data_IF_933079956746
#
_entry.id   IF_933079956746
#
_cell.length_a   1.000
_cell.length_b   1.000
_cell.length_c   1.000
_cell.angle_alpha   90.00
_cell.angle_beta   90.00
_cell.angle_gamma   90.00
#
_symmetry.space_group_name_H-M   'P 1'
#
loop_
_entity.id
_entity.type
_entity.pdbx_description
1 polymer ?
#
# COMPACT_ATOMS: atom_id res chain seq x y z
N UNK A 1 -11.72 25.86 15.58
CA UNK A 1 -10.29 25.14 15.42
C UNK A 1 -10.98 24.33 14.17
N UNK A 2 -10.14 24.42 12.57
CA UNK A 2 -10.50 23.60 11.55
C UNK A 2 -10.31 21.82 12.17
N UNK A 3 -11.48 21.00 11.94
CA UNK A 3 -10.77 19.66 12.28
C UNK A 3 -10.22 18.76 11.84
N UNK A 4 -8.55 19.26 11.23
CA UNK A 4 -8.26 18.54 10.20
C UNK A 4 -6.41 18.69 10.49
N UNK A 5 -6.36 19.80 11.59
CA UNK A 5 -4.56 19.95 11.73
C UNK A 5 -3.85 19.86 10.25
N UNK A 6 -3.10 19.09 10.96
CA UNK A 6 -1.52 18.83 10.37
C UNK A 6 -1.96 17.35 9.23
N UNK A 7 -3.07 16.58 9.71
CA UNK A 7 -3.99 15.53 9.05
C UNK A 7 -4.21 16.23 7.29
N UNK A 8 -5.00 17.78 7.27
CA UNK A 8 -5.05 18.24 6.07
C UNK A 8 -4.56 18.38 5.72
N UNK A 9 -2.92 18.74 5.95
CA UNK A 9 -2.28 19.24 4.82
C UNK A 9 -1.56 17.83 4.71
N UNK A 10 -1.08 16.80 5.40
CA UNK A 10 -0.39 15.48 4.70
C UNK A 10 -1.59 14.80 3.93
N UNK A 11 -3.13 14.97 3.70
CA UNK A 11 -4.11 14.63 2.95
C UNK A 11 -3.87 15.68 1.32
N UNK A 12 -4.18 16.78 1.80
CA UNK A 12 -3.55 17.34 0.75
C UNK A 12 -2.23 16.95 0.10
N UNK A 13 -1.04 17.09 0.25
CA UNK A 13 -0.11 16.41 -0.35
C UNK A 13 -0.71 15.25 -1.15
N UNK A 14 -1.08 14.09 -0.44
CA UNK A 14 -1.27 12.99 -1.11
C UNK A 14 -2.27 13.08 -1.99
N UNK A 15 -3.23 14.47 -2.10
CA UNK A 15 -4.65 14.51 -2.75
C UNK A 15 -3.93 14.92 -4.24
N UNK A 16 -2.65 16.19 -4.18
CA UNK A 16 -1.58 17.14 -5.10
C UNK A 16 -1.36 15.89 -6.07
N UNK A 17 -0.48 14.86 -5.33
CA UNK A 17 0.35 14.43 -5.93
C UNK A 17 -0.20 13.06 -6.64
N UNK A 18 -1.77 12.36 -6.59
CA UNK A 18 -2.81 11.72 -7.13
C UNK A 18 -3.24 12.74 -8.68
N UNK A 19 -3.79 13.62 -8.21
CA UNK A 19 -4.02 14.91 -9.35
C UNK A 19 -2.81 15.29 -10.22
N UNK A 20 -2.04 15.46 -9.86
CA UNK A 20 -0.44 15.67 -10.67
C UNK A 20 0.10 14.60 -11.36
N UNK A 21 -0.15 13.05 -11.01
CA UNK A 21 0.28 11.70 -11.37
C UNK A 21 -1.34 11.44 -12.61
N UNK A 22 -2.17 11.94 -12.30
CA UNK A 22 -3.66 11.77 -12.99
C UNK A 22 -3.75 12.60 -14.04
N UNK A 23 -3.21 13.87 -13.98
CA UNK A 23 -3.03 14.74 -15.23
C UNK A 23 -2.12 14.55 -16.10
N UNK A 24 -0.49 14.27 -15.87
CA UNK A 24 0.23 13.71 -16.09
C UNK A 24 0.17 12.14 -17.32
N UNK A 25 -0.33 11.26 -16.52
CA UNK A 25 -0.74 10.26 -17.36
C UNK A 25 -2.11 10.99 -18.76
N UNK A 26 -2.95 11.65 -18.17
CA UNK A 26 -3.89 12.37 -19.28
C UNK A 26 -3.60 13.09 -20.11
N UNK A 27 -2.58 13.60 -19.87
CA UNK A 27 -1.64 14.65 -21.18
C UNK A 27 -0.89 13.65 -22.04
N UNK A 28 0.20 12.64 -21.83
CA UNK A 28 0.58 11.49 -22.35
C UNK A 28 -0.21 10.30 -22.80
N UNK A 29 -1.46 10.24 -22.50
CA UNK A 29 -2.48 9.43 -23.25
C UNK A 29 -2.93 10.27 -24.42
N UNK A 30 -2.99 11.20 -24.46
CA UNK A 30 -3.58 12.49 -25.33
C UNK A 30 -2.77 13.07 -26.49
N UNK A 31 -1.97 13.19 -25.98
CA UNK A 31 -0.76 13.06 -27.09
C UNK A 31 -0.12 12.24 -27.85
N UNK A 32 -0.70 10.95 -27.22
CA UNK A 32 -0.15 9.65 -27.78
C UNK A 32 1.33 8.91 -27.84
N UNK A 33 1.60 9.72 -26.80
CA UNK A 33 3.10 9.20 -26.49
C UNK A 33 3.15 7.80 -25.90
N UNK A 34 1.35 7.95 -24.43
CA UNK A 34 2.10 6.55 -24.02
C UNK A 34 0.57 5.52 -24.10
N UNK A 35 0.66 4.22 -24.51
CA UNK A 35 -0.04 3.48 -24.74
C UNK A 35 0.15 2.23 -23.92
N UNK A 36 -0.99 2.49 -22.92
CA UNK A 36 -0.79 1.22 -21.93
C UNK A 36 -1.09 -0.21 -22.65
N UNK A 37 0.06 -1.05 -22.21
CA UNK A 37 0.13 -2.22 -22.92
C UNK A 37 -1.29 -2.92 -21.37
N UNK A 38 -1.85 -3.96 -22.25
CA UNK A 38 -2.95 -5.09 -21.53
C UNK A 38 -2.42 -5.54 -20.25
N UNK A 39 -3.35 -6.08 -19.34
CA UNK A 39 -2.75 -6.39 -18.19
C UNK A 39 -2.90 -5.33 -17.15
N UNK A 40 -2.96 -4.05 -16.86
CA UNK A 40 -3.21 -2.88 -15.95
C UNK A 40 -4.40 -3.49 -15.05
N UNK A 41 -5.36 -3.41 -15.17
CA UNK A 41 -6.32 -3.43 -14.85
C UNK A 41 -6.46 -5.01 -13.69
N UNK A 42 -5.93 -6.41 -14.09
CA UNK A 42 -6.38 -7.55 -13.10
C UNK A 42 -4.44 -6.94 -12.22
N UNK A 43 -3.60 -6.32 -12.69
CA UNK A 43 -2.37 -5.90 -11.96
C UNK A 43 -3.08 -5.40 -10.54
N UNK A 44 -3.89 -4.24 -10.68
CA UNK A 44 -4.38 -3.46 -9.81
C UNK A 44 -5.33 -4.62 -9.20
N UNK A 45 -6.12 -4.94 -9.17
CA UNK A 45 -6.90 -5.59 -8.87
C UNK A 45 -6.57 -6.57 -7.60
N UNK A 46 -5.15 -7.62 -8.36
CA UNK A 46 -4.24 -8.15 -7.37
C UNK A 46 -3.74 -7.26 -6.77
N UNK A 47 -3.03 -6.06 -6.64
CA UNK A 47 -2.51 -5.47 -5.90
C UNK A 47 -3.80 -5.03 -4.95
N UNK A 48 -4.60 -4.41 -5.14
CA UNK A 48 -5.78 -4.13 -4.21
C UNK A 48 -6.19 -5.46 -2.81
N UNK A 49 -6.11 -6.64 -3.72
CA UNK A 49 -6.20 -7.52 -2.90
C UNK A 49 -5.30 -8.14 -1.85
N UNK A 50 -4.09 -7.60 -2.29
CA UNK A 50 -3.34 -8.19 -1.40
C UNK A 50 -3.10 -7.30 -0.78
N UNK A 51 -3.17 -6.11 -0.96
CA UNK A 51 -3.35 -4.86 0.65
C UNK A 51 -4.51 -4.78 1.17
N UNK A 52 -5.75 -5.49 0.77
CA UNK A 52 -7.20 -5.96 1.46
C UNK A 52 -6.83 -6.70 2.65
N UNK A 53 -6.54 -7.51 2.26
CA UNK A 53 -6.22 -9.00 2.99
C UNK A 53 -5.39 -9.03 4.03
N UNK A 54 -3.86 -8.26 3.39
CA UNK A 54 -2.62 -8.09 4.40
C UNK A 54 -3.51 -7.06 5.70
N UNK A 55 -4.14 -5.64 5.50
CA UNK A 55 -4.88 -4.83 6.04
C UNK A 55 -5.74 -5.69 7.24
N UNK A 56 -6.53 -6.92 6.91
CA UNK A 56 -7.22 -7.44 7.42
C UNK A 56 -6.62 -8.47 8.63
N UNK A 57 -5.38 -9.01 7.91
CA UNK A 57 -4.91 -10.15 8.75
C UNK A 57 -4.21 -9.01 10.15
N UNK A 58 -3.37 -7.86 9.99
CA UNK A 58 -2.88 -6.55 10.84
C UNK A 58 -4.20 -6.24 11.31
N UNK A 59 -5.10 -6.27 11.33
CA UNK A 59 -6.46 -5.53 11.64
C UNK A 59 -6.61 -6.19 12.95
N UNK A 60 -6.77 -7.75 12.45
CA UNK A 60 -7.74 -9.22 13.55
C UNK A 60 -6.22 -9.27 14.24
N UNK A 61 -4.83 -9.29 14.44
CA UNK A 61 -3.81 -9.73 14.31
C UNK A 61 -3.13 -8.77 15.58
N UNK A 62 -3.49 -7.63 15.26
CA UNK A 62 -2.41 -6.39 16.07
C UNK A 62 -2.20 -6.08 17.46
N UNK A 63 -3.86 -6.82 17.94
CA UNK A 63 -4.79 -6.92 19.34
C UNK A 63 -4.57 -5.27 19.55
N UNK A 64 -5.33 -5.10 20.94
CA UNK A 64 -5.77 -3.41 21.60
C UNK A 64 -4.78 -2.90 21.38
N UNK A 65 -4.57 -1.02 21.04
CA UNK A 65 -3.91 -0.46 21.37
C UNK A 65 -3.43 -0.32 22.71
N UNK A 66 -4.30 -0.78 24.06
CA UNK A 66 -3.92 -0.45 25.21
C UNK A 66 -2.96 -1.18 25.39
N UNK A 67 -2.80 -2.57 25.37
CA UNK A 67 -1.93 -3.37 25.47
C UNK A 67 -0.27 -2.95 25.26
N UNK A 68 -0.66 -2.60 23.76
CA UNK A 68 0.73 -1.86 23.14
C UNK A 68 1.40 -0.86 23.50
N UNK A 69 0.77 0.00 24.01
CA UNK A 69 0.91 1.00 24.85
C UNK A 69 1.90 1.29 25.65
N UNK A 70 1.56 0.03 26.58
CA UNK A 70 1.68 -0.58 27.94
C UNK A 70 3.18 -1.38 27.92
N UNK A 71 3.86 -1.43 26.94
CA UNK A 71 4.56 -2.29 26.87
C UNK A 71 6.04 -1.32 26.61
N UNK A 72 7.18 -1.53 27.36
CA UNK A 72 8.58 -0.88 27.06
C UNK A 72 9.04 -1.01 25.96
N UNK A 73 9.84 0.15 25.78
CA UNK A 73 9.71 0.43 24.04
C UNK A 73 10.54 -0.76 23.42
N UNK A 74 11.29 -1.23 24.01
CA UNK A 74 11.94 -2.22 22.84
C UNK A 74 11.07 -3.21 22.49
N UNK A 75 10.28 -3.91 23.73
CA UNK A 75 9.19 -5.07 23.31
C UNK A 75 8.62 -4.29 22.22
N UNK A 76 8.32 -3.32 22.40
CA UNK A 76 7.29 -2.88 20.99
C UNK A 76 7.89 -2.40 20.02
N UNK A 77 9.03 -2.38 19.81
CA UNK A 77 10.27 -2.21 18.65
C UNK A 77 10.33 -3.71 18.20
N UNK A 78 10.36 -4.91 19.16
CA UNK A 78 10.71 -6.20 18.67
C UNK A 78 9.04 -6.19 17.75
N UNK A 79 7.80 -6.56 18.58
CA UNK A 79 6.17 -6.48 17.99
C UNK A 79 6.34 -5.78 16.76
N UNK A 80 6.30 -4.67 16.54
CA UNK A 80 6.18 -3.72 15.28
C UNK A 80 7.19 -4.93 14.00
N UNK A 81 8.61 -4.86 14.64
CA UNK A 81 9.49 -5.48 13.44
C UNK A 81 8.42 -6.72 13.08
N UNK A 82 7.50 -7.99 14.10
CA UNK A 82 7.39 -8.96 13.54
C UNK A 82 5.75 -8.80 12.84
N UNK A 83 5.20 -7.86 12.94
CA UNK A 83 4.05 -7.16 12.09
C UNK A 83 4.28 -7.05 10.82
N UNK A 84 5.84 -6.01 11.01
CA UNK A 84 6.20 -5.79 9.50
C UNK A 84 6.67 -6.88 8.68
N UNK A 85 7.31 -8.45 9.15
CA UNK A 85 7.57 -9.20 8.51
C UNK A 85 6.52 -9.95 8.18
N UNK A 86 5.10 -10.13 9.12
CA UNK A 86 4.15 -11.11 9.00
C UNK A 86 3.37 -9.98 7.67
N UNK A 87 3.20 -8.46 7.86
CA UNK A 87 2.37 -8.13 6.73
C UNK A 87 3.12 -8.12 5.53
N UNK A 88 4.48 -7.91 5.42
CA UNK A 88 5.16 -8.15 3.95
C UNK A 88 5.22 -9.69 3.40
N UNK A 89 5.09 -10.82 4.39
CA UNK A 89 5.11 -11.95 4.24
C UNK A 89 3.48 -12.38 3.77
N UNK A 90 2.64 -11.68 4.46
CA UNK A 90 1.02 -12.02 3.38
C UNK A 90 0.84 -11.22 2.21
N UNK A 91 1.17 -9.78 1.97
CA UNK A 91 1.14 -9.19 1.06
C UNK A 91 2.48 -10.03 -0.62
N UNK A 92 3.14 -10.45 0.31
CA UNK A 92 4.12 -10.92 -1.29
C UNK A 92 3.50 -12.55 -1.32
N UNK A 93 2.78 -13.24 -0.20
CA UNK A 93 2.16 -14.36 -0.65
C UNK A 93 1.15 -14.30 -1.61
N UNK A 94 0.70 -13.53 -1.27
CA UNK A 94 -0.90 -13.26 -1.87
C UNK A 94 -0.54 -12.71 -3.62
N UNK A 95 0.29 -11.87 -3.52
CA UNK A 95 0.83 -11.43 -5.12
C UNK A 95 1.38 -13.03 -5.83
N UNK A 96 2.01 -13.45 -4.78
CA UNK A 96 3.20 -14.45 -5.65
C UNK A 96 1.71 -15.87 -6.08
N UNK A 97 0.29 -16.00 -4.97
CA UNK A 97 -0.42 -16.77 -5.45
C UNK A 97 -1.44 -15.99 -6.64
N UNK A 98 -1.68 -14.91 -6.43
CA UNK A 98 -2.11 -13.86 -7.58
C UNK A 98 -1.54 -14.54 -8.94
N UNK A 99 -0.17 -14.66 -9.53
CA UNK A 99 0.39 -15.23 -10.35
C UNK A 99 1.86 -13.74 -10.72
N UNK A 100 1.73 -13.13 -9.83
CA UNK A 100 3.00 -12.27 -9.72
C UNK A 100 4.13 -12.72 -9.53
N UNK A 101 4.59 -13.09 -10.07
CA UNK A 101 6.10 -13.89 -10.08
C UNK A 101 7.21 -12.42 -10.33
N UNK A 102 8.08 -12.44 -8.93
CA UNK A 102 9.39 -11.85 -8.94
C UNK A 102 10.31 -11.61 -10.61
N UNK A 103 10.39 -12.39 -11.47
CA UNK A 103 11.12 -12.56 -12.51
C UNK A 103 10.14 -11.52 -13.17
N UNK A 104 8.63 -11.40 -13.47
CA UNK A 104 8.07 -10.62 -14.35
C UNK A 104 8.72 -8.98 -13.77
N UNK A 105 9.34 -8.32 -12.56
CA UNK A 105 9.73 -7.37 -12.39
C UNK A 105 11.16 -7.12 -12.74
N UNK A 106 12.26 -8.28 -12.67
CA UNK A 106 13.52 -8.06 -12.95
C UNK A 106 13.61 -8.71 -14.42
N UNK A 107 12.41 -8.28 -15.60
CA UNK A 107 12.75 -8.50 -17.01
C UNK A 107 12.26 -7.20 -17.40
N UNK A 108 12.42 -5.81 -16.98
CA UNK A 108 12.36 -4.65 -17.21
C UNK A 108 13.86 -4.41 -17.72
#
# INVERSE_FOLDING_TARGET
>A
MAPLGHTGLALATSLSGLANAALLLRALRRAGIYRPRPGWAPLLAKGLGANLLMGLVLSLGAGPLDDWLAMGGGARALELCLWLLVGGGVYAAILLLGGIRPRHLLQV
#
